data_IF_664961419561
#
_entry.id   IF_664961419561
#
_cell.length_a   1.000
_cell.length_b   1.000
_cell.length_c   1.000
_cell.angle_alpha   90.00
_cell.angle_beta   90.00
_cell.angle_gamma   90.00
#
_symmetry.space_group_name_H-M   'P 1'
#
loop_
_entity.id
_entity.type
_entity.pdbx_description
1 polymer ?
#
# COMPACT_ATOMS: atom_id res chain seq x y z
N UNK A 1 30.89 6.31 38.74
CA UNK A 1 31.59 5.19 37.98
C UNK A 1 32.97 6.01 37.98
N UNK A 2 33.61 5.29 37.63
CA UNK A 2 35.10 5.42 37.11
C UNK A 2 35.05 5.97 35.84
N UNK A 3 35.83 6.82 34.99
CA UNK A 3 35.68 6.99 33.87
C UNK A 3 36.37 6.06 33.19
N UNK A 4 37.31 5.07 33.43
CA UNK A 4 37.84 4.05 32.83
C UNK A 4 37.42 3.00 32.32
N UNK A 5 36.22 2.72 33.65
CA UNK A 5 35.09 1.70 33.43
C UNK A 5 33.84 2.09 32.32
N UNK A 6 33.58 2.77 32.28
CA UNK A 6 32.31 3.49 31.67
C UNK A 6 32.68 3.54 29.90
N UNK A 7 34.46 3.95 29.51
CA UNK A 7 34.97 3.75 28.24
C UNK A 7 35.40 2.05 27.87
N UNK A 8 35.52 1.40 28.74
CA UNK A 8 35.27 -0.18 28.83
C UNK A 8 34.48 -0.70 28.71
N UNK A 9 33.35 -0.26 29.32
CA UNK A 9 31.49 -0.86 28.97
C UNK A 9 31.47 -0.41 27.88
N UNK A 10 31.40 1.10 27.04
CA UNK A 10 30.94 1.49 26.05
C UNK A 10 31.78 0.64 24.57
N UNK A 11 32.81 0.30 24.92
CA UNK A 11 33.79 -0.25 23.91
C UNK A 11 33.42 -1.74 23.35
N UNK A 12 32.79 -2.35 24.50
CA UNK A 12 32.30 -4.06 24.71
C UNK A 12 30.98 -4.04 24.18
N UNK A 13 29.96 -3.19 24.31
CA UNK A 13 28.38 -3.08 23.87
C UNK A 13 29.13 -2.30 22.16
N UNK A 14 29.58 -1.67 22.73
CA UNK A 14 29.66 -1.82 20.54
C UNK A 14 30.21 -3.10 19.65
N UNK A 15 31.70 -3.75 20.49
CA UNK A 15 32.07 -5.10 19.65
C UNK A 15 30.75 -5.75 19.67
N UNK A 16 29.83 -5.81 20.76
CA UNK A 16 28.97 -6.55 20.92
C UNK A 16 27.90 -6.73 19.67
N UNK A 17 27.52 -4.93 19.16
CA UNK A 17 26.51 -4.75 18.03
C UNK A 17 26.92 -5.32 17.02
N UNK A 18 28.48 -5.65 16.95
CA UNK A 18 28.87 -5.59 15.30
C UNK A 18 29.23 -7.08 14.94
N UNK A 19 29.06 -7.53 16.33
CA UNK A 19 29.38 -9.25 16.09
C UNK A 19 28.35 -9.83 15.66
N UNK A 20 26.71 -9.44 15.94
CA UNK A 20 25.44 -9.53 15.35
C UNK A 20 25.00 -9.34 13.94
N UNK A 21 25.41 -8.80 13.18
CA UNK A 21 25.53 -8.39 12.20
C UNK A 21 25.58 -9.50 10.85
N UNK A 22 26.39 -10.53 11.08
CA UNK A 22 26.99 -11.65 10.87
C UNK A 22 25.99 -12.93 10.10
N UNK A 23 25.05 -12.64 11.07
CA UNK A 23 23.77 -14.24 11.23
C UNK A 23 22.50 -13.83 10.77
N UNK A 24 22.17 -13.14 9.16
CA UNK A 24 21.05 -13.04 8.75
C UNK A 24 20.80 -13.08 7.52
N UNK A 25 21.61 -14.54 6.34
CA UNK A 25 21.12 -14.94 5.65
C UNK A 25 21.08 -15.85 5.70
N UNK A 26 19.77 -16.98 5.69
CA UNK A 26 19.67 -18.42 5.16
C UNK A 26 17.98 -18.10 4.66
N UNK A 27 18.55 -18.32 3.00
CA UNK A 27 17.67 -18.27 2.01
C UNK A 27 16.85 -19.13 2.25
N UNK A 28 15.62 -19.83 2.69
CA UNK A 28 14.99 -20.57 2.70
C UNK A 28 13.09 -20.42 2.72
N UNK A 29 12.66 -19.55 1.18
CA UNK A 29 11.61 -19.69 0.77
C UNK A 29 10.54 -21.16 1.23
N UNK A 30 9.85 -20.24 2.36
CA UNK A 30 8.74 -21.84 1.73
C UNK A 30 7.96 -21.40 0.73
N UNK A 31 7.76 -22.33 -0.14
CA UNK A 31 6.61 -21.91 -1.49
C UNK A 31 5.65 -23.13 -0.64
N UNK A 32 4.45 -22.93 -0.48
CA UNK A 32 3.51 -23.32 -0.35
C UNK A 32 1.75 -22.64 -0.23
N UNK A 33 1.50 -22.62 -1.83
CA UNK A 33 -0.09 -21.57 -1.45
C UNK A 33 -0.76 -23.21 -1.68
N UNK A 34 -0.84 -24.34 -0.55
CA UNK A 34 -1.96 -24.94 -0.77
C UNK A 34 -3.26 -24.26 0.05
N UNK A 35 -4.11 -23.33 -0.82
CA UNK A 35 -5.03 -23.25 -0.06
C UNK A 35 -6.12 -24.62 -0.64
N UNK A 36 -6.94 -25.07 0.03
CA UNK A 36 -8.05 -25.84 0.45
C UNK A 36 -9.00 -25.29 -0.36
N UNK A 37 -9.90 -26.11 -1.77
CA UNK A 37 -11.07 -25.32 -2.12
C UNK A 37 -12.13 -25.73 -0.50
N UNK A 38 -13.07 -24.78 -0.60
CA UNK A 38 -14.06 -24.33 0.59
C UNK A 38 -15.59 -24.75 -0.49
N UNK A 39 -15.75 -25.65 0.12
CA UNK A 39 -16.92 -26.52 -0.58
C UNK A 39 -18.13 -25.87 -1.22
N UNK A 40 -18.44 -25.30 -2.45
CA UNK A 40 -19.31 -24.61 -2.79
C UNK A 40 -20.95 -25.60 -2.25
N UNK A 41 -21.87 -24.62 -1.78
CA UNK A 41 -22.67 -25.13 -1.70
C UNK A 41 -23.86 -25.70 -2.70
N UNK A 42 -24.45 -26.71 -2.42
CA UNK A 42 -25.26 -27.31 -4.05
C UNK A 42 -26.26 -26.52 -4.61
N UNK A 43 -26.37 -25.89 -5.76
CA UNK A 43 -27.73 -25.28 -6.31
C UNK A 43 -28.91 -26.12 -6.53
N UNK A 44 -29.94 -25.89 -6.15
CA UNK A 44 -31.25 -25.85 -6.14
C UNK A 44 -31.64 -25.31 -8.01
N UNK A 45 -32.14 -26.49 -8.74
CA UNK A 45 -32.35 -26.09 -10.12
C UNK A 45 -32.98 -25.00 -10.65
N UNK A 46 -33.14 -23.95 -11.26
CA UNK A 46 -33.84 -22.74 -11.38
C UNK A 46 -33.49 -22.71 -12.71
N UNK A 47 -34.63 -22.25 -14.07
CA UNK A 47 -34.89 -23.14 -14.98
C UNK A 47 -33.58 -22.22 -16.23
N UNK A 48 -33.27 -22.81 -16.99
CA UNK A 48 -32.02 -22.55 -17.91
C UNK A 48 -32.50 -21.31 -19.16
N UNK A 49 -32.20 -20.51 -18.47
CA UNK A 49 -32.11 -18.92 -19.52
C UNK A 49 -30.79 -19.00 -20.49
N UNK A 50 -30.60 -18.77 -21.28
CA UNK A 50 -29.52 -18.96 -21.94
C UNK A 50 -28.63 -17.51 -21.45
N UNK A 51 -26.97 -17.57 -21.22
CA UNK A 51 -26.25 -16.43 -20.41
C UNK A 51 -26.31 -15.53 -21.30
N UNK A 52 -26.71 -14.08 -21.19
CA UNK A 52 -26.99 -13.09 -21.83
C UNK A 52 -25.69 -12.99 -20.92
N UNK A 53 -24.52 -12.51 -22.24
CA UNK A 53 -22.67 -12.34 -21.19
C UNK A 53 -23.51 -10.55 -21.21
N UNK A 54 -23.91 -10.48 -20.08
CA UNK A 54 -24.26 -8.90 -19.74
C UNK A 54 -22.63 -8.25 -19.71
N UNK A 55 -22.54 -7.39 -21.02
CA UNK A 55 -20.79 -6.54 -21.02
C UNK A 55 -21.02 -5.54 -20.00
N UNK A 56 -20.25 -5.28 -19.47
CA UNK A 56 -20.24 -3.89 -18.09
C UNK A 56 -20.12 -2.69 -19.09
N UNK A 57 -21.30 -2.01 -18.75
CA UNK A 57 -20.77 -0.42 -19.57
C UNK A 57 -19.79 0.27 -19.25
N UNK A 58 -18.84 0.34 -20.17
CA UNK A 58 -17.33 0.63 -20.02
C UNK A 58 -17.40 1.29 -21.56
N UNK A 59 -17.06 2.88 -21.14
CA UNK A 59 -16.56 3.29 -22.00
C UNK A 59 -15.74 3.17 -22.84
N UNK A 60 -15.83 2.84 -24.24
CA UNK A 60 -15.46 2.43 -25.19
C UNK A 60 -13.42 3.03 -25.43
N UNK A 61 -13.24 4.06 -24.61
CA UNK A 61 -11.60 4.85 -24.41
C UNK A 61 -11.58 4.56 -23.01
N UNK A 62 -12.02 3.78 -21.86
CA UNK A 62 -11.78 3.34 -21.26
C UNK A 62 -10.29 2.45 -21.10
N UNK A 63 -9.69 3.12 -20.63
CA UNK A 63 -7.66 2.55 -20.34
C UNK A 63 -7.78 1.17 -19.93
N UNK A 64 -7.72 0.14 -20.85
CA UNK A 64 -7.52 -1.03 -20.13
C UNK A 64 -5.64 -1.02 -20.29
N UNK A 65 -5.89 -1.49 -18.84
CA UNK A 65 -4.21 -2.04 -18.60
C UNK A 65 -3.91 -3.30 -18.92
N UNK A 66 -5.19 -4.58 -19.49
CA UNK A 66 -4.78 -5.65 -19.97
C UNK A 66 -4.40 -5.57 -21.62
N UNK A 67 -4.55 -4.39 -22.27
CA UNK A 67 -4.45 -4.50 -23.80
C UNK A 67 -3.45 -3.39 -23.61
N UNK A 68 -3.16 -2.40 -23.01
CA UNK A 68 -1.82 -1.32 -22.94
C UNK A 68 -1.22 -1.87 -21.54
N UNK A 69 -0.18 -2.42 -20.95
CA UNK A 69 0.51 -2.59 -19.77
C UNK A 69 0.96 -1.47 -19.42
N UNK A 70 0.80 -1.30 -18.18
CA UNK A 70 0.78 0.20 -17.80
C UNK A 70 2.85 0.20 -18.20
N UNK A 71 3.24 1.18 -18.42
CA UNK A 71 4.17 1.39 -18.55
C UNK A 71 5.59 1.58 -17.77
N UNK A 72 5.04 1.80 -16.40
CA UNK A 72 5.58 1.65 -15.20
C UNK A 72 5.83 -0.21 -14.37
N UNK A 73 7.60 -0.35 -14.46
CA UNK A 73 8.05 -1.39 -14.07
C UNK A 73 6.72 -1.10 -12.84
N UNK A 74 6.41 -2.32 -12.23
CA UNK A 74 6.22 -2.38 -10.75
C UNK A 74 7.07 -2.29 -9.91
N UNK A 75 7.71 -1.24 -8.67
CA UNK A 75 8.56 -0.83 -7.79
C UNK A 75 9.09 -2.10 -7.35
N UNK A 76 10.23 -2.86 -7.18
CA UNK A 76 10.93 -4.08 -6.66
C UNK A 76 11.31 -3.75 -5.09
N UNK A 77 11.57 -2.45 -4.70
CA UNK A 77 11.65 -2.43 -3.31
C UNK A 77 10.45 -2.20 -2.45
N UNK A 78 10.91 -2.75 -1.31
CA UNK A 78 9.29 -3.02 -0.51
C UNK A 78 9.66 -1.79 0.18
N UNK A 79 8.09 -1.14 0.22
CA UNK A 79 7.35 0.44 1.14
C UNK A 79 7.89 -0.41 2.45
N UNK A 80 8.52 0.49 3.11
CA UNK A 80 9.45 -0.06 4.31
C UNK A 80 8.40 1.26 5.18
N UNK A 81 7.73 1.20 5.88
CA UNK A 81 6.50 2.47 7.05
C UNK A 81 7.12 2.06 8.37
N UNK A 82 7.28 2.91 8.98
CA UNK A 82 7.29 2.89 10.55
C UNK A 82 6.15 3.91 11.06
N UNK A 83 5.20 3.24 11.47
CA UNK A 83 3.95 3.84 11.65
C UNK A 83 2.92 3.69 13.43
N UNK A 84 2.39 4.05 13.78
CA UNK A 84 1.56 3.56 14.97
C UNK A 84 0.38 2.42 14.53
N UNK A 85 -0.47 1.97 16.13
CA UNK A 85 -1.03 0.62 15.80
C UNK A 85 -2.26 0.91 14.72
N UNK A 86 -2.10 -0.07 13.94
CA UNK A 86 -3.06 -0.21 12.45
C UNK A 86 -3.85 -0.66 13.45
N UNK A 87 -5.42 -0.15 12.91
CA UNK A 87 -6.66 -1.32 13.55
C UNK A 87 -7.43 -2.16 11.90
N UNK A 88 -6.18 -2.31 11.49
CA UNK A 88 -6.58 -2.92 10.26
C UNK A 88 -7.99 -2.66 9.03
N UNK A 89 -8.73 -1.63 9.29
CA UNK A 89 -9.41 -0.83 8.20
C UNK A 89 -9.12 0.30 7.17
N UNK A 90 -8.54 -0.66 6.24
CA UNK A 90 -8.16 0.30 5.27
C UNK A 90 -9.19 0.48 4.19
N UNK A 91 -10.04 1.43 4.58
CA UNK A 91 -11.15 2.07 3.82
C UNK A 91 -10.92 3.23 4.54
N UNK A 92 -11.55 4.26 3.27
CA UNK A 92 -11.40 6.02 3.52
C UNK A 92 -12.64 6.08 4.35
N UNK A 93 -13.61 5.11 4.06
CA UNK A 93 -15.07 5.82 4.92
C UNK A 93 -14.81 5.09 6.15
N UNK A 94 -14.94 3.55 6.63
CA UNK A 94 -14.39 3.25 7.11
C UNK A 94 -13.47 2.75 8.51
N UNK A 95 -11.98 3.78 8.40
CA UNK A 95 -11.09 3.55 9.30
C UNK A 95 -11.48 4.07 10.25
N UNK A 96 -10.89 3.48 11.29
CA UNK A 96 -11.14 3.72 13.01
C UNK A 96 -9.90 4.53 13.46
N UNK A 97 -8.48 4.29 12.80
CA UNK A 97 -7.16 4.79 13.53
C UNK A 97 -7.27 5.67 12.29
N UNK A 98 -5.99 7.08 12.76
CA UNK A 98 -5.43 8.12 11.55
C UNK A 98 -4.09 6.84 10.68
N UNK A 99 -3.43 6.12 11.32
CA UNK A 99 -2.75 5.06 10.52
C UNK A 99 -3.07 4.28 9.51
N UNK A 100 -5.04 3.89 9.99
CA UNK A 100 -5.13 3.20 8.37
C UNK A 100 -5.12 4.27 7.26
N UNK A 101 -6.09 5.46 7.96
CA UNK A 101 -6.11 6.68 6.67
C UNK A 101 -4.65 6.62 6.03
N UNK A 102 -3.46 7.25 6.77
CA UNK A 102 -2.39 7.32 6.18
C UNK A 102 -2.08 6.27 5.38
N UNK A 103 -2.33 4.89 5.56
CA UNK A 103 -2.17 3.72 4.68
C UNK A 103 -2.71 3.91 3.45
N UNK A 104 -4.10 4.25 3.49
CA UNK A 104 -5.00 4.12 2.59
C UNK A 104 -4.82 5.26 1.44
N UNK A 105 -4.42 6.51 2.13
CA UNK A 105 -3.70 7.87 0.95
C UNK A 105 -2.65 7.53 0.37
N UNK A 106 -1.80 6.73 0.71
CA UNK A 106 -0.46 6.03 -0.06
C UNK A 106 -0.63 5.16 -1.26
N UNK A 107 -2.61 5.31 -1.02
CA UNK A 107 -2.39 3.85 -2.11
C UNK A 107 -3.70 4.35 -3.36
N UNK A 108 -3.66 5.39 -2.64
CA UNK A 108 -4.96 6.28 -3.57
C UNK A 108 -4.46 8.09 -4.05
N UNK A 109 -4.69 8.13 -4.98
CA UNK A 109 -4.48 9.84 -5.31
C UNK A 109 -5.55 10.48 -5.27
N UNK A 110 -5.72 11.84 -4.54
CA UNK A 110 -7.01 12.60 -4.69
C UNK A 110 -7.11 13.46 -6.08
N UNK A 111 -8.09 14.06 -6.09
CA UNK A 111 -8.63 15.08 -6.77
C UNK A 111 -7.22 16.72 -6.73
N UNK A 112 -7.07 16.63 -5.57
CA UNK A 112 -6.45 17.85 -5.28
C UNK A 112 -5.45 17.25 -4.27
N UNK A 113 -4.22 18.21 -4.33
CA UNK A 113 -3.04 17.96 -3.37
C UNK A 113 -2.93 18.75 -2.12
N UNK A 114 -2.93 18.57 -1.02
CA UNK A 114 -2.53 20.05 -0.44
C UNK A 114 -1.27 20.15 0.01
N UNK A 115 -0.83 21.52 -0.09
CA UNK A 115 0.84 21.94 -0.26
C UNK A 115 1.10 21.74 1.55
N UNK A 116 2.29 22.04 1.76
CA UNK A 116 3.03 22.43 3.09
C UNK A 116 2.08 23.55 3.85
N UNK A 117 1.51 24.43 3.25
CA UNK A 117 0.67 25.14 3.88
C UNK A 117 -1.16 24.85 4.00
N UNK A 118 -1.15 24.01 3.63
CA UNK A 118 -2.62 23.12 3.56
C UNK A 118 -3.33 24.29 2.44
N UNK A 119 -2.68 24.70 1.64
CA UNK A 119 -3.47 25.71 0.26
C UNK A 119 -3.69 23.98 -0.64
N UNK A 120 -4.60 24.12 -1.02
CA UNK A 120 -5.22 22.88 -2.50
C UNK A 120 -3.88 23.58 -3.58
N UNK A 121 -3.45 22.41 -4.40
CA UNK A 121 -2.69 22.37 -5.72
C UNK A 121 -3.64 21.61 -6.47
N UNK A 122 -2.33 22.02 -7.80
CA UNK A 122 -3.32 20.55 -8.76
C UNK A 122 -2.09 21.29 -9.87
N UNK A 123 -2.21 19.46 -10.70
CA UNK A 123 -1.09 20.30 -11.97
C UNK A 123 -0.06 18.88 -11.92
N UNK A 124 0.56 18.60 -12.80
CA UNK A 124 1.71 17.60 -13.34
C UNK A 124 2.68 17.09 -12.73
N UNK A 125 2.71 18.19 -11.71
CA UNK A 125 3.86 18.41 -11.00
C UNK A 125 3.91 17.99 -9.38
N UNK A 126 2.62 18.06 -9.03
CA UNK A 126 1.87 17.50 -7.49
C UNK A 126 1.26 16.06 -7.70
N UNK A 127 1.07 15.35 -6.87
CA UNK A 127 0.03 14.15 -6.43
C UNK A 127 -1.25 14.15 -6.56
N UNK A 128 -1.87 14.76 -7.77
CA UNK A 128 -3.52 14.91 -8.18
C UNK A 128 -3.63 14.56 -9.45
N UNK A 129 -5.11 14.41 -9.15
CA UNK A 129 -5.58 13.53 -10.44
C UNK A 129 -5.92 14.85 -11.29
N UNK A 130 -6.54 16.01 -10.80
CA UNK A 130 -6.53 17.37 -11.76
C UNK A 130 -5.36 18.09 -12.21
N UNK A 131 -5.65 18.59 -13.48
CA UNK A 131 -4.33 19.28 -13.96
C UNK A 131 -4.06 20.69 -13.58
N UNK A 132 -5.91 21.33 -13.05
CA UNK A 132 -5.65 22.82 -12.52
C UNK A 132 -6.92 22.66 -11.86
N UNK A 133 -7.34 23.84 -11.34
CA UNK A 133 -8.77 23.96 -10.34
C UNK A 133 -8.28 25.74 -10.43
N UNK A 134 -9.52 25.92 -10.10
CA UNK A 134 -10.07 27.36 -9.77
C UNK A 134 -10.84 27.44 -8.27
N UNK A 135 -11.14 28.15 -7.24
CA UNK A 135 -11.90 28.59 -6.77
C UNK A 135 -12.21 30.11 -6.75
N UNK A 136 -13.70 30.15 -6.20
CA UNK A 136 -14.31 31.47 -6.25
C UNK A 136 -14.45 30.98 -4.46
N UNK A 137 -14.10 32.59 -3.78
CA UNK A 137 -14.66 32.61 -2.18
C UNK A 137 -15.67 33.79 -2.65
N UNK A 138 -16.43 33.45 -1.71
CA UNK A 138 -17.49 34.75 -1.32
C UNK A 138 -17.38 35.15 -0.23
#
# INVERSE_FOLDING_TARGET
MKKHAIRGLLALILALLFAFSAVGCTDDQPTGNDATPTPTPKATPEPTVEPVVILPDIPADRYDASVTPRTGNNESSPLVVSTGTLDGKFSPFFATSAYDVDATDLTQIGLLYYNKSGAPEAGVDVPSFAYSFSQDIS
#
